data_IF_752990377322
#
_entry.id   IF_752990377322
#
_cell.length_a   1.000
_cell.length_b   1.000
_cell.length_c   1.000
_cell.angle_alpha   90.00
_cell.angle_beta   90.00
_cell.angle_gamma   90.00
#
_symmetry.space_group_name_H-M   'P 1'
#
loop_
_entity.id
_entity.type
_entity.pdbx_description
1 polymer ?
#
# COMPACT_ATOMS: atom_id res chain seq x y z
N UNK A 1 -37.94 -37.02 -32.62
CA UNK A 1 -37.32 -35.26 -32.93
C UNK A 1 -37.04 -34.27 -31.72
N UNK A 2 -36.56 -33.74 -31.16
CA UNK A 2 -36.60 -32.26 -30.62
C UNK A 2 -37.31 -31.89 -29.35
N UNK A 3 -36.77 -31.62 -28.45
CA UNK A 3 -35.86 -30.49 -28.11
C UNK A 3 -35.42 -30.30 -26.39
N UNK A 4 -34.12 -30.08 -26.14
CA UNK A 4 -34.01 -29.07 -25.02
C UNK A 4 -34.18 -29.12 -23.43
N UNK A 5 -33.51 -28.91 -22.77
CA UNK A 5 -32.21 -27.79 -22.87
C UNK A 5 -31.81 -28.17 -21.21
N UNK A 6 -29.88 -28.90 -21.15
CA UNK A 6 -29.05 -28.56 -20.50
C UNK A 6 -29.45 -27.48 -19.65
N UNK A 7 -29.50 -27.38 -18.30
CA UNK A 7 -28.96 -26.87 -16.92
C UNK A 7 -28.16 -27.41 -16.04
N UNK A 8 -26.84 -27.31 -16.09
CA UNK A 8 -25.61 -27.49 -15.02
C UNK A 8 -25.64 -25.97 -14.49
N UNK A 9 -25.96 -26.55 -13.28
CA UNK A 9 -25.81 -25.27 -12.50
C UNK A 9 -24.54 -25.15 -12.00
N UNK A 10 -24.18 -23.53 -11.99
CA UNK A 10 -22.68 -23.14 -11.97
C UNK A 10 -23.43 -22.71 -10.46
N UNK A 11 -23.12 -23.76 -9.85
CA UNK A 11 -22.44 -23.30 -8.32
C UNK A 11 -20.80 -22.41 -8.04
N UNK A 12 -21.56 -21.14 -8.11
CA UNK A 12 -20.54 -19.77 -8.12
C UNK A 12 -20.66 -19.71 -6.37
N UNK A 13 -19.88 -20.50 -5.80
CA UNK A 13 -18.99 -20.45 -4.68
C UNK A 13 -18.35 -18.95 -4.38
N UNK A 14 -20.09 -18.07 -3.88
CA UNK A 14 -19.32 -16.87 -3.34
C UNK A 14 -18.54 -17.33 -2.31
N UNK A 15 -16.81 -17.77 -2.30
CA UNK A 15 -16.09 -17.41 -1.20
C UNK A 15 -16.17 -16.40 -0.12
N UNK A 16 -16.94 -15.90 0.45
CA UNK A 16 -16.88 -14.39 0.92
C UNK A 16 -15.81 -14.53 2.28
N UNK A 17 -14.94 -13.81 1.28
CA UNK A 17 -13.82 -13.26 2.28
C UNK A 17 -14.00 -12.73 3.10
N UNK A 18 -14.52 -13.51 4.54
CA UNK A 18 -14.19 -12.45 5.43
C UNK A 18 -13.35 -11.43 6.17
N UNK A 19 -13.12 -10.66 5.30
CA UNK A 19 -12.15 -9.22 6.00
C UNK A 19 -12.88 -9.14 7.73
N UNK A 20 -12.22 -9.81 8.58
CA UNK A 20 -12.23 -9.45 10.10
C UNK A 20 -11.36 -8.07 10.11
N UNK A 21 -12.09 -7.39 9.78
CA UNK A 21 -11.42 -5.97 10.07
C UNK A 21 -10.94 -5.71 11.19
N UNK A 22 -10.27 -6.16 11.75
CA UNK A 22 -9.30 -6.32 13.04
C UNK A 22 -8.84 -4.77 12.86
N UNK A 23 -9.66 -4.00 13.65
CA UNK A 23 -9.06 -2.01 13.67
C UNK A 23 -7.51 -2.36 14.03
N UNK A 24 -6.52 -2.27 13.20
CA UNK A 24 -4.82 -2.37 13.77
C UNK A 24 -4.69 -0.48 14.45
N UNK A 25 -4.97 -0.48 15.52
CA UNK A 25 -4.54 0.97 16.03
C UNK A 25 -3.26 1.41 15.84
N UNK A 26 -3.18 1.94 15.06
CA UNK A 26 -1.21 2.29 14.67
C UNK A 26 -0.67 3.15 15.44
N UNK A 27 0.49 3.02 16.55
CA UNK A 27 0.62 4.32 16.63
C UNK A 27 1.53 5.38 16.37
N UNK A 28 1.54 6.55 15.87
CA UNK A 28 2.27 7.23 15.25
C UNK A 28 3.78 7.28 16.28
N UNK A 29 4.35 7.09 15.22
CA UNK A 29 5.69 6.03 15.70
C UNK A 29 6.62 7.36 15.47
N UNK A 30 7.11 8.41 16.59
CA UNK A 30 8.21 8.97 16.45
C UNK A 30 9.56 7.65 15.78
N UNK A 31 9.84 8.06 14.85
CA UNK A 31 11.36 7.78 14.30
C UNK A 31 12.40 8.28 14.66
N UNK A 32 13.24 7.68 15.68
CA UNK A 32 14.18 7.68 16.35
C UNK A 32 15.58 7.51 15.28
N UNK A 33 15.53 6.88 14.35
CA UNK A 33 16.23 7.03 13.13
C UNK A 33 16.81 7.75 12.31
N UNK A 34 18.22 7.60 12.02
CA UNK A 34 18.89 8.92 11.37
C UNK A 34 18.35 8.47 9.79
N UNK A 35 17.65 7.52 9.52
CA UNK A 35 16.77 7.31 8.59
C UNK A 35 16.38 8.63 7.73
N UNK A 36 16.58 9.40 7.05
CA UNK A 36 15.61 10.41 6.55
C UNK A 36 14.35 9.99 5.54
N UNK A 37 13.28 9.96 5.65
CA UNK A 37 12.15 9.34 5.09
C UNK A 37 10.60 10.10 4.33
N UNK A 38 10.11 10.44 3.82
CA UNK A 38 9.38 11.20 3.72
C UNK A 38 8.19 10.98 2.27
N UNK A 39 7.21 10.34 2.38
CA UNK A 39 5.80 9.80 2.13
C UNK A 39 5.96 10.78 0.59
N UNK A 40 5.70 10.61 -0.92
CA UNK A 40 5.55 10.70 -1.77
C UNK A 40 4.05 11.94 -2.11
N UNK A 41 4.48 12.50 -2.59
CA UNK A 41 3.02 13.20 -2.91
C UNK A 41 2.32 12.16 -4.47
N UNK A 42 3.40 11.38 -5.24
CA UNK A 42 3.06 10.91 -5.99
C UNK A 42 2.61 9.88 -5.56
N UNK A 43 1.97 8.73 -6.72
CA UNK A 43 1.74 7.40 -5.86
C UNK A 43 2.12 6.74 -7.07
N UNK A 44 2.30 5.26 -7.30
CA UNK A 44 2.99 4.12 -8.25
C UNK A 44 1.60 3.13 -8.80
N UNK A 45 1.86 3.11 -9.76
CA UNK A 45 0.80 1.93 -10.40
C UNK A 45 1.88 1.08 -11.27
N UNK A 46 1.71 -0.23 -11.43
CA UNK A 46 2.35 -1.37 -12.44
C UNK A 46 1.85 -0.53 -13.69
N UNK A 47 1.95 -1.42 -14.75
CA UNK A 47 1.89 -1.17 -16.33
C UNK A 47 0.57 -2.07 -16.62
N UNK A 48 0.39 -2.81 -15.84
CA UNK A 48 -1.29 -3.18 -16.13
C UNK A 48 -2.37 -2.66 -15.42
N UNK A 49 -2.01 -1.58 -14.48
CA UNK A 49 -2.60 -0.49 -13.54
C UNK A 49 -3.85 -1.45 -12.26
N UNK A 50 -3.48 -2.69 -12.08
CA UNK A 50 -4.05 -3.63 -11.29
C UNK A 50 -3.88 -3.35 -10.00
N UNK A 51 -2.24 -2.88 -9.59
CA UNK A 51 -1.71 -2.47 -8.78
C UNK A 51 -1.31 -1.27 -8.17
N UNK A 52 -1.46 -0.47 -7.27
CA UNK A 52 -1.38 0.39 -7.00
C UNK A 52 -0.57 0.98 -5.72
N UNK A 53 0.26 1.50 -5.49
CA UNK A 53 1.43 2.01 -4.60
C UNK A 53 1.79 3.07 -4.20
N UNK A 54 1.54 3.33 -3.06
CA UNK A 54 1.98 4.79 -1.86
C UNK A 54 3.95 4.43 -2.03
N UNK A 55 4.28 5.45 -2.11
CA UNK A 55 5.65 5.77 -2.34
C UNK A 55 6.42 6.22 -1.23
N UNK A 56 7.06 5.58 -0.57
CA UNK A 56 8.09 6.72 0.63
C UNK A 56 9.96 6.23 -0.30
N UNK A 57 10.09 7.86 -0.14
CA UNK A 57 11.42 8.40 -0.37
C UNK A 57 12.24 8.05 0.50
N UNK A 58 13.37 8.02 0.75
CA UNK A 58 14.30 7.53 1.47
C UNK A 58 15.55 8.92 1.39
N UNK A 59 15.59 9.76 1.52
CA UNK A 59 16.40 11.27 1.16
C UNK A 59 17.59 10.56 1.62
N UNK A 60 18.04 10.28 2.31
CA UNK A 60 20.01 9.30 2.76
C UNK A 60 19.83 8.61 2.45
N UNK A 61 19.09 8.04 1.52
CA UNK A 61 19.40 6.56 1.30
C UNK A 61 20.99 5.97 0.66
N UNK A 62 21.72 6.87 -0.20
CA UNK A 62 23.46 6.67 -0.51
C UNK A 62 24.06 6.61 0.64
N UNK A 63 23.82 7.39 1.91
CA UNK A 63 24.04 7.40 3.64
C UNK A 63 24.28 6.47 4.09
N UNK A 64 22.95 6.11 4.07
CA UNK A 64 22.93 5.01 5.14
C UNK A 64 24.03 3.15 4.90
N UNK A 65 24.21 3.19 5.87
CA UNK A 65 24.80 1.67 6.41
C UNK A 65 24.36 0.53 5.75
N UNK A 66 25.01 -0.84 5.30
CA UNK A 66 24.42 -2.06 4.91
C UNK A 66 23.12 -2.16 5.92
N UNK A 67 23.56 -2.36 7.66
CA UNK A 67 22.45 -2.44 8.14
C UNK A 67 21.57 -1.87 8.36
N UNK A 68 21.46 -0.54 7.83
CA UNK A 68 20.29 0.29 7.44
C UNK A 68 19.65 -0.09 6.63
N UNK A 69 20.10 0.02 6.02
CA UNK A 69 19.33 -0.71 4.04
C UNK A 69 18.57 -2.27 4.88
N UNK A 70 19.21 -3.15 5.08
CA UNK A 70 18.74 -4.30 5.46
C UNK A 70 17.62 -4.36 6.12
N UNK A 71 17.56 -2.96 7.62
CA UNK A 71 16.77 -2.81 8.31
C UNK A 71 15.00 -2.43 7.56
N UNK A 72 15.31 -1.69 6.06
CA UNK A 72 14.33 -1.36 5.78
C UNK A 72 13.79 -2.52 4.24
N UNK A 73 14.61 -3.50 4.29
CA UNK A 73 13.97 -4.78 3.63
C UNK A 73 13.21 -5.47 4.43
N UNK A 74 11.99 -5.81 4.07
CA UNK A 74 10.72 -6.56 4.50
C UNK A 74 10.21 -6.00 5.68
N UNK A 75 10.22 -4.52 5.52
CA UNK A 75 9.15 -3.65 6.98
C UNK A 75 8.39 -3.93 6.04
N UNK A 76 7.40 -4.04 6.79
CA UNK A 76 5.32 -3.87 7.13
C UNK A 76 5.18 -2.59 7.33
N UNK A 77 4.16 -2.25 6.85
CA UNK A 77 3.53 -1.12 6.65
C UNK A 77 2.13 -1.62 6.67
N UNK A 78 1.31 -0.75 7.86
CA UNK A 78 0.01 -0.56 8.14
C UNK A 78 -0.68 0.49 6.92
N UNK A 79 -1.42 0.09 6.19
CA UNK A 79 -2.18 0.79 4.74
C UNK A 79 -3.12 1.10 5.20
N UNK A 80 -3.67 2.19 5.46
CA UNK A 80 -5.31 2.75 5.36
C UNK A 80 -6.23 3.79 4.43
N UNK A 81 -7.05 3.36 3.85
CA UNK A 81 -8.01 4.03 2.76
C UNK A 81 -8.84 4.83 3.78
N UNK A 82 -8.99 5.71 4.05
CA UNK A 82 -9.86 6.25 4.93
C UNK A 82 -11.05 7.15 4.35
N UNK A 83 -12.12 7.33 4.00
CA UNK A 83 -13.23 8.47 3.11
C UNK A 83 -12.72 9.22 3.39
N UNK A 84 -13.52 10.82 3.15
CA UNK A 84 -13.21 12.26 3.09
C UNK A 84 -13.58 12.44 4.82
N UNK A 85 -14.57 11.52 5.11
CA UNK A 85 -15.45 11.72 6.49
C UNK A 85 -14.49 11.39 7.63
N UNK A 86 -13.18 10.32 7.13
CA UNK A 86 -12.51 9.62 8.10
C UNK A 86 -13.08 8.22 8.89
N UNK A 87 -14.35 7.59 7.62
CA UNK A 87 -14.98 6.54 8.28
C UNK A 87 -14.96 5.53 7.42
N UNK A 88 -15.10 4.40 7.92
CA UNK A 88 -14.60 3.15 7.04
C UNK A 88 -13.14 2.93 6.76
N UNK A 89 -12.25 2.71 7.52
CA UNK A 89 -10.88 2.53 7.27
C UNK A 89 -10.73 1.34 6.63
N UNK A 90 -10.33 1.33 5.49
CA UNK A 90 -9.64 -0.50 4.85
C UNK A 90 -8.78 -0.49 5.42
N UNK A 91 -8.36 -0.83 6.38
CA UNK A 91 -6.59 -1.84 6.93
C UNK A 91 -6.32 -2.65 6.34
N UNK A 92 -5.18 -2.92 5.67
CA UNK A 92 -4.55 -3.80 5.71
C UNK A 92 -3.11 -3.60 5.81
N UNK A 93 -2.56 -5.03 6.31
CA UNK A 93 -0.54 -5.33 6.51
C UNK A 93 -0.28 -5.64 5.37
N UNK A 94 1.14 -5.05 4.59
CA UNK A 94 1.62 -5.33 3.58
C UNK A 94 3.39 -5.33 3.79
N UNK A 95 3.99 -5.89 3.34
CA UNK A 95 5.50 -5.63 3.07
C UNK A 95 5.53 -4.73 2.02
N UNK A 96 6.56 -3.66 2.65
CA UNK A 96 7.10 -3.46 1.49
C UNK A 96 8.30 -3.23 0.14
N UNK A 97 8.14 -2.83 -0.76
CA UNK A 97 9.51 -3.33 -2.12
C UNK A 97 9.84 -2.32 -1.94
N UNK A 98 11.23 -2.62 -1.70
CA UNK A 98 12.41 -1.37 -1.62
C UNK A 98 13.07 -1.48 -2.97
N UNK A 99 13.09 -0.45 -3.61
CA UNK A 99 14.33 0.06 -4.82
C UNK A 99 14.55 0.78 -5.02
N UNK A 100 15.74 1.21 -5.10
CA UNK A 100 16.42 2.55 -5.47
C UNK A 100 16.38 3.23 -4.56
N UNK A 101 16.23 3.41 -3.21
CA UNK A 101 15.72 4.08 -2.20
C UNK A 101 14.80 4.33 -1.82
N UNK A 102 13.49 3.57 -2.17
CA UNK A 102 12.08 3.92 -2.46
C UNK A 102 11.61 2.52 -2.01
N UNK A 103 10.66 2.96 -0.83
CA UNK A 103 9.80 1.68 -0.62
C UNK A 103 8.20 2.28 -1.29
N UNK A 104 8.05 1.23 -2.15
CA UNK A 104 6.76 1.21 -2.60
C UNK A 104 5.68 0.08 -1.67
N UNK A 105 4.73 0.49 -1.18
CA UNK A 105 3.55 -0.08 -0.27
C UNK A 105 2.34 -0.46 -1.24
N UNK A 106 2.06 -1.61 -1.21
CA UNK A 106 0.96 -2.09 -2.12
C UNK A 106 -0.34 -1.56 -1.20
N UNK A 107 -1.61 -0.37 -1.94
CA UNK A 107 -2.56 -0.39 -1.47
C UNK A 107 -3.40 -1.23 -1.42
N UNK A 108 -4.87 -1.67 -1.07
CA UNK A 108 -5.45 -2.13 -1.26
C UNK A 108 -6.86 -2.23 -1.95
N UNK A 109 -6.73 -1.03 -2.76
CA UNK A 109 -7.20 -0.77 -3.87
C UNK A 109 -7.30 0.28 -4.61
N UNK A 110 -7.15 0.89 -5.82
CA UNK A 110 -6.93 2.56 -6.23
C UNK A 110 -7.75 3.48 -5.31
N UNK A 111 -6.82 4.43 -4.90
CA UNK A 111 -7.47 5.46 -4.14
C UNK A 111 -8.55 6.58 -4.95
N UNK A 112 -9.77 7.36 -4.75
CA UNK A 112 -10.02 7.97 -5.09
C UNK A 112 -10.09 9.57 -4.83
N UNK A 113 -10.45 10.40 -5.63
CA UNK A 113 -10.26 12.02 -5.27
C UNK A 113 -10.71 12.12 -3.66
N UNK A 114 -9.64 13.16 -2.82
CA UNK A 114 -10.53 13.27 -1.44
C UNK A 114 -10.92 12.75 -0.18
N UNK A 115 -10.44 11.11 -0.74
CA UNK A 115 -9.60 10.30 0.61
C UNK A 115 -8.84 10.10 0.83
N UNK A 116 -8.38 10.10 2.40
CA UNK A 116 -6.49 10.02 3.01
C UNK A 116 -6.39 8.86 3.06
N UNK A 117 -5.22 8.68 2.84
CA UNK A 117 -4.27 7.61 2.76
C UNK A 117 -3.07 8.02 4.03
N UNK A 118 -3.78 6.69 5.08
CA UNK A 118 -2.23 6.39 5.90
C UNK A 118 -1.46 5.76 5.92
N UNK A 119 -0.12 5.62 6.15
CA UNK A 119 0.59 4.62 6.04
C UNK A 119 1.51 4.70 7.04
N UNK A 120 1.73 3.54 7.85
CA UNK A 120 2.32 3.58 8.87
C UNK A 120 3.24 2.27 8.99
N UNK A 121 4.75 3.00 9.18
CA UNK A 121 5.33 1.75 9.46
C UNK A 121 5.32 1.18 10.64
N UNK A 122 5.19 -0.56 10.50
CA UNK A 122 4.84 -1.32 11.80
C UNK A 122 6.52 -1.27 12.91
N UNK A 123 7.65 -1.26 12.48
CA UNK A 123 8.63 -0.70 13.30
C UNK A 123 9.02 0.74 13.03
N UNK A 124 9.04 1.15 14.26
CA UNK A 124 9.60 2.67 14.55
C UNK A 124 10.92 2.77 13.78
N UNK A 125 11.41 3.00 12.47
CA UNK A 125 12.58 3.16 11.46
C UNK A 125 12.26 4.08 10.85
N UNK A 126 10.59 4.44 9.91
CA UNK A 126 10.09 5.44 9.32
C UNK A 126 8.94 6.22 9.77
N UNK A 127 9.27 7.64 9.59
CA UNK A 127 7.75 8.18 9.73
C UNK A 127 6.65 7.73 9.65
N UNK A 128 5.97 7.89 10.43
CA UNK A 128 4.59 7.69 10.34
C UNK A 128 4.14 8.99 9.47
N UNK A 129 3.64 9.22 8.12
CA UNK A 129 3.04 10.08 7.24
C UNK A 129 1.64 9.63 6.85
N UNK A 130 0.79 11.05 6.91
CA UNK A 130 -0.49 10.55 6.31
C UNK A 130 -0.61 12.10 4.89
N UNK A 131 -1.09 11.07 3.84
CA UNK A 131 -1.61 11.91 2.38
C UNK A 131 -2.55 12.00 2.19
N UNK A 132 -3.49 13.55 2.07
CA UNK A 132 -4.92 13.58 1.43
C UNK A 132 -4.44 13.94 -0.19
N UNK A 133 -5.59 12.45 -0.56
CA UNK A 133 -5.07 12.29 -2.04
C UNK A 133 -6.07 13.58 -2.82
N UNK A 134 -5.43 14.30 -3.03
CA UNK A 134 -6.32 15.53 -4.30
C UNK A 134 -5.49 14.76 -5.86
N UNK A 135 -6.39 15.70 -6.49
CA UNK A 135 -6.27 15.09 -7.81
C UNK A 135 -4.59 15.30 -8.29
N UNK A 136 -4.04 16.23 -7.97
CA UNK A 136 -2.16 16.40 -7.93
C UNK A 136 -1.46 15.15 -7.28
N UNK A 137 -1.76 14.48 -6.58
CA UNK A 137 -1.32 13.40 -5.58
C UNK A 137 -1.99 12.12 -6.22
N UNK A 138 -2.92 11.57 -7.31
CA UNK A 138 -3.53 10.99 -8.28
C UNK A 138 -2.96 10.74 -9.38
N UNK A 139 -2.03 11.77 -9.73
CA UNK A 139 -0.58 11.27 -10.84
C UNK A 139 -0.05 10.06 -10.63
N UNK A 140 -0.27 8.84 -11.40
CA UNK A 140 0.51 7.76 -11.13
C UNK A 140 1.96 7.54 -11.73
N UNK A 141 3.37 7.36 -11.13
CA UNK A 141 3.98 7.16 -11.42
C UNK A 141 3.73 5.37 -12.06
N UNK A 142 4.27 5.49 -13.12
CA UNK A 142 4.48 3.74 -14.04
C UNK A 142 5.86 2.77 -13.21
N UNK A 143 5.34 2.00 -12.62
CA UNK A 143 6.46 1.05 -12.25
C UNK A 143 7.05 -0.06 -12.26
N UNK A 144 8.03 -0.78 -12.90
CA UNK A 144 8.07 -2.33 -12.89
C UNK A 144 8.81 -2.76 -12.13
N UNK A 145 8.33 -3.98 -10.84
CA UNK A 145 8.47 -4.79 -10.22
C UNK A 145 9.26 -6.04 -11.23
N UNK A 146 10.25 -6.30 -11.30
CA UNK A 146 10.30 -7.48 -11.47
C UNK A 146 9.87 -8.29 -10.71
N UNK A 147 9.21 -9.42 -11.25
CA UNK A 147 8.26 -10.26 -10.42
C UNK A 147 9.02 -10.88 -9.18
N UNK A 148 9.40 -10.30 -8.07
CA UNK A 148 9.60 -11.29 -6.76
C UNK A 148 8.59 -12.70 -6.89
N UNK A 149 8.58 -13.48 -7.55
CA UNK A 149 7.79 -15.10 -7.87
C UNK A 149 7.88 -15.23 -6.21
#
# INVERSE_FOLDING_TARGET
MKLLKNKKFWAMSLSAIAISTSIVAFAASCSNTNIKSKLSKQLAQTKDQKNHFAVYEIENYTKLTDEEKKSLENLEFGVSILDKDGKNPINIKVKGVQKEGKIYVKLPRKPEVNEKLLVVPTKNILKTEALVLNNDNLNYQTVTFEQVS
#
